data_IF_718448553934
#
_entry.id   IF_718448553934
#
_cell.length_a   1.000
_cell.length_b   1.000
_cell.length_c   1.000
_cell.angle_alpha   90.00
_cell.angle_beta   90.00
_cell.angle_gamma   90.00
#
_symmetry.space_group_name_H-M   'P 1'
#
loop_
_entity.id
_entity.type
_entity.pdbx_description
1 polymer ?
#
# COMPACT_ATOMS: atom_id res chain seq x y z
N UNK A 1 16.79 1.63 -20.30
CA UNK A 1 18.24 1.01 -19.60
C UNK A 1 19.50 1.93 -19.49
N UNK A 2 19.77 3.26 -19.72
CA UNK A 2 20.69 4.21 -20.07
C UNK A 2 20.92 4.91 -18.64
N UNK A 3 19.11 5.21 -18.25
CA UNK A 3 19.00 5.60 -16.82
C UNK A 3 19.36 5.04 -15.88
N UNK A 4 18.86 3.54 -15.74
CA UNK A 4 19.78 2.54 -14.83
C UNK A 4 21.09 2.45 -14.79
N UNK A 5 21.88 3.05 -15.87
CA UNK A 5 23.49 2.63 -15.83
C UNK A 5 24.08 3.93 -15.21
N UNK A 6 22.64 5.27 -15.28
CA UNK A 6 23.37 6.57 -14.86
C UNK A 6 23.13 6.43 -13.44
N UNK A 7 22.42 5.69 -12.77
CA UNK A 7 22.09 5.70 -11.49
C UNK A 7 23.47 4.83 -10.85
N UNK A 8 23.98 4.15 -10.92
CA UNK A 8 25.34 3.21 -10.54
C UNK A 8 25.89 4.27 -11.10
N UNK A 9 26.79 5.23 -11.29
CA UNK A 9 27.81 5.91 -11.64
C UNK A 9 27.23 7.04 -10.75
N UNK A 10 26.71 7.29 -10.38
CA UNK A 10 26.23 8.33 -9.25
C UNK A 10 26.20 7.42 -8.07
N UNK A 11 25.59 6.83 -7.58
CA UNK A 11 25.65 5.94 -6.18
C UNK A 11 27.53 5.45 -6.14
N UNK A 12 26.85 6.04 -4.54
CA UNK A 12 28.43 5.43 -4.18
C UNK A 12 27.83 4.37 -2.70
N UNK A 13 27.95 3.39 -3.30
CA UNK A 13 27.66 2.51 -2.37
C UNK A 13 28.65 2.36 -0.90
N UNK A 14 27.91 2.66 0.03
CA UNK A 14 28.81 3.27 1.48
C UNK A 14 28.84 1.40 2.21
N UNK A 15 30.03 1.11 2.26
CA UNK A 15 30.07 -0.28 3.09
C UNK A 15 29.01 -0.47 4.09
N UNK A 16 28.17 -0.70 4.19
CA UNK A 16 27.18 -0.77 5.57
C UNK A 16 27.67 -2.09 6.46
N UNK A 17 28.79 -1.35 7.91
CA UNK A 17 29.42 -2.31 8.13
C UNK A 17 28.15 -2.91 9.36
N UNK A 18 27.55 -2.17 9.98
CA UNK A 18 26.14 -2.69 10.90
C UNK A 18 24.98 -2.21 10.37
N UNK A 19 24.34 -3.52 10.42
CA UNK A 19 22.97 -3.49 10.20
C UNK A 19 21.93 -2.90 11.54
N UNK A 20 21.36 -1.59 11.49
CA UNK A 20 20.83 -1.91 12.47
C UNK A 20 19.11 -1.78 12.18
N UNK A 21 18.05 -2.42 12.56
CA UNK A 21 17.20 -2.60 12.59
C UNK A 21 16.18 -1.53 11.91
N UNK A 22 16.18 -0.55 13.17
CA UNK A 22 15.26 0.37 12.62
C UNK A 22 15.88 2.02 12.15
N UNK A 23 17.20 1.60 11.26
CA UNK A 23 17.56 2.90 10.67
C UNK A 23 16.86 3.53 9.31
N UNK A 24 16.71 4.60 9.50
CA UNK A 24 16.47 5.06 8.44
C UNK A 24 14.73 5.11 8.13
N UNK A 25 13.60 4.75 9.29
CA UNK A 25 12.05 4.28 9.52
C UNK A 25 11.92 5.82 9.70
N UNK A 26 12.84 6.50 10.87
CA UNK A 26 12.53 7.47 12.13
C UNK A 26 12.84 9.03 11.39
N UNK A 27 12.19 9.99 11.85
CA UNK A 27 12.57 11.32 11.62
C UNK A 27 12.03 11.90 13.14
N UNK A 28 13.22 12.93 13.16
CA UNK A 28 12.90 14.06 14.64
C UNK A 28 11.72 14.46 14.05
N UNK A 29 11.11 14.33 15.10
CA UNK A 29 9.65 15.24 15.31
C UNK A 29 10.14 16.98 15.64
N UNK A 30 11.65 17.24 16.49
CA UNK A 30 11.76 18.86 16.63
C UNK A 30 12.37 19.27 15.45
N UNK A 31 13.36 18.72 14.66
CA UNK A 31 13.99 19.10 13.62
C UNK A 31 14.22 18.75 12.08
N UNK A 32 13.34 17.68 11.95
CA UNK A 32 12.75 16.62 11.00
C UNK A 32 14.02 15.95 10.36
N UNK A 33 15.23 15.81 11.06
CA UNK A 33 16.57 15.35 10.55
C UNK A 33 16.17 13.91 10.87
N UNK A 34 16.50 12.77 9.73
CA UNK A 34 16.62 11.19 10.05
C UNK A 34 17.46 10.83 11.31
N UNK A 35 17.24 9.84 11.95
CA UNK A 35 17.16 9.71 13.28
C UNK A 35 18.43 8.12 12.44
N UNK A 36 19.83 8.03 13.46
CA UNK A 36 20.88 7.18 12.87
C UNK A 36 20.56 6.00 14.41
N UNK A 37 21.38 5.14 14.46
CA UNK A 37 21.75 4.15 15.60
C UNK A 37 23.46 4.48 15.39
N UNK A 38 23.46 3.94 16.56
CA UNK A 38 24.88 4.05 17.35
C UNK A 38 25.49 2.93 18.41
N UNK A 39 26.53 2.15 18.20
CA UNK A 39 26.93 0.69 18.89
C UNK A 39 27.41 0.56 19.84
N UNK A 40 27.51 1.04 21.10
CA UNK A 40 28.36 1.21 22.11
C UNK A 40 29.19 -0.39 22.66
N UNK A 41 30.09 -1.07 22.86
CA UNK A 41 30.46 -2.23 23.13
C UNK A 41 31.09 -1.96 24.55
N UNK A 42 30.82 -2.48 25.79
CA UNK A 42 31.27 -2.52 27.37
C UNK A 42 31.35 -3.73 27.67
N UNK A 43 33.30 -3.63 27.91
CA UNK A 43 33.35 -4.83 28.95
C UNK A 43 33.72 -4.81 30.12
N UNK A 44 32.73 -5.85 30.42
CA UNK A 44 32.76 -5.67 31.97
C UNK A 44 33.48 -7.08 32.78
N UNK A 45 34.67 -6.46 33.57
CA UNK A 45 35.80 -7.16 33.91
C UNK A 45 35.53 -7.74 34.80
N UNK A 46 34.71 -7.47 36.13
CA UNK A 46 34.18 -8.28 37.09
C UNK A 46 33.65 -9.64 36.69
N UNK A 47 32.57 -9.42 35.49
CA UNK A 47 32.12 -10.95 34.84
C UNK A 47 32.56 -11.68 34.04
N UNK A 48 33.50 -11.29 33.60
CA UNK A 48 34.09 -11.06 32.21
C UNK A 48 33.01 -11.38 30.99
N UNK A 49 31.95 -10.86 31.07
CA UNK A 49 30.97 -10.30 30.07
C UNK A 49 30.89 -9.28 29.25
N UNK A 50 31.13 -9.29 27.44
CA UNK A 50 31.43 -8.01 26.86
C UNK A 50 29.70 -7.81 26.48
N UNK A 51 28.95 -6.90 26.88
CA UNK A 51 27.82 -6.54 26.46
C UNK A 51 27.82 -5.15 25.26
N UNK A 52 26.63 -5.68 24.34
CA UNK A 52 26.43 -4.50 23.20
C UNK A 52 25.29 -3.58 23.74
N UNK A 53 25.64 -2.26 22.98
CA UNK A 53 24.06 -1.33 23.13
C UNK A 53 24.22 -0.26 22.42
N UNK A 54 22.55 -0.54 21.72
CA UNK A 54 22.66 0.05 20.40
C UNK A 54 21.52 1.18 20.83
N UNK A 55 22.12 2.52 20.57
CA UNK A 55 21.31 3.64 20.77
C UNK A 55 21.06 4.32 19.52
N UNK A 56 19.37 4.49 19.48
CA UNK A 56 19.20 5.40 18.21
C UNK A 56 19.11 7.14 18.81
N UNK A 57 19.66 7.77 17.81
CA UNK A 57 20.11 9.35 17.80
C UNK A 57 19.15 10.23 16.91
N UNK A 58 19.11 11.42 17.07
CA UNK A 58 19.19 12.64 15.79
C UNK A 58 20.17 12.78 15.29
N UNK A 59 20.89 12.88 13.54
CA UNK A 59 22.00 13.31 13.18
C UNK A 59 22.11 15.04 13.47
N UNK A 60 21.06 15.84 14.09
CA UNK A 60 21.04 16.99 14.33
C UNK A 60 21.62 18.31 12.65
N UNK A 61 21.70 17.09 11.56
CA UNK A 61 22.08 18.05 10.29
C UNK A 61 21.25 19.03 10.10
N UNK A 62 20.03 19.18 9.79
CA UNK A 62 18.90 20.23 9.69
C UNK A 62 19.10 21.86 10.63
N UNK A 63 18.74 21.15 11.89
CA UNK A 63 18.42 22.23 12.89
C UNK A 63 19.63 21.75 14.31
N UNK A 64 19.48 22.74 15.28
CA UNK A 64 20.06 22.33 16.29
C UNK A 64 18.95 21.62 16.85
N UNK A 65 19.34 20.14 18.09
CA UNK A 65 18.08 19.63 17.94
C UNK A 65 18.39 19.22 19.92
N UNK A 66 17.71 19.31 20.88
CA UNK A 66 17.70 18.44 21.75
C UNK A 66 17.45 17.23 22.45
N UNK A 67 16.61 16.81 21.43
CA UNK A 67 15.94 15.10 21.48
C UNK A 67 17.22 13.99 22.64
N UNK A 68 17.01 13.66 23.42
CA UNK A 68 17.82 12.80 23.60
C UNK A 68 17.95 11.56 22.90
N UNK A 69 18.77 10.24 23.34
CA UNK A 69 18.96 9.39 22.97
C UNK A 69 17.93 7.96 23.56
N UNK A 70 17.48 7.34 22.45
CA UNK A 70 16.75 6.24 22.78
C UNK A 70 17.66 4.87 22.86
N UNK A 71 17.29 4.00 23.45
CA UNK A 71 17.98 2.32 23.46
C UNK A 71 16.78 1.56 22.72
N UNK A 72 17.63 0.76 21.77
CA UNK A 72 16.58 -0.42 20.95
C UNK A 72 15.95 -1.07 21.82
N UNK A 73 15.69 -1.32 23.13
CA UNK A 73 14.99 -1.91 23.80
C UNK A 73 13.79 -1.52 24.19
N UNK A 74 13.73 0.07 24.26
CA UNK A 74 12.55 0.77 24.82
C UNK A 74 11.55 0.94 23.08
N UNK A 75 12.78 1.78 21.79
CA UNK A 75 11.96 1.64 20.58
C UNK A 75 11.22 0.35 20.51
N UNK A 76 12.00 -0.71 20.47
CA UNK A 76 11.00 -2.25 20.04
C UNK A 76 10.04 -2.20 20.98
N UNK A 77 10.31 -2.28 22.66
CA UNK A 77 9.01 -2.26 23.27
C UNK A 77 7.72 -1.60 22.91
N UNK A 78 7.80 0.04 22.43
CA UNK A 78 6.91 1.16 22.02
C UNK A 78 5.93 0.91 20.91
N UNK A 79 7.17 0.52 19.66
CA UNK A 79 6.61 -0.33 18.64
C UNK A 79 5.84 -1.40 18.55
N UNK A 80 6.34 -2.70 19.33
CA UNK A 80 5.51 -3.81 19.88
C UNK A 80 4.55 -3.24 20.28
N UNK A 81 4.23 -2.39 21.35
CA UNK A 81 2.61 -2.16 21.95
C UNK A 81 1.75 -1.57 21.16
N UNK A 82 2.62 -0.65 20.00
CA UNK A 82 1.64 0.12 19.00
C UNK A 82 1.04 -1.11 17.99
N UNK A 83 2.01 -2.14 17.80
CA UNK A 83 1.81 -3.42 16.60
C UNK A 83 0.48 -4.25 17.39
N UNK A 84 0.15 -4.24 18.33
CA UNK A 84 0.01 -5.01 19.25
C UNK A 84 -1.52 -4.58 19.77
N UNK A 85 -1.98 -2.93 19.51
CA UNK A 85 -2.79 -1.90 20.08
C UNK A 85 -3.66 -2.15 18.24
N UNK A 86 -2.81 -2.22 17.23
CA UNK A 86 -3.27 -2.78 15.84
C UNK A 86 -3.87 -3.86 15.42
N UNK A 87 -3.62 -4.78 16.50
CA UNK A 87 -3.83 -6.37 15.87
C UNK A 87 -5.03 -6.78 15.59
N UNK A 88 -5.21 -7.40 14.79
CA UNK A 88 -6.45 -8.13 14.89
C UNK A 88 -6.91 -8.96 16.00
N UNK A 89 -8.08 -9.35 16.87
CA UNK A 89 -8.43 -10.52 17.84
C UNK A 89 -8.29 -11.64 16.99
N UNK A 90 -7.71 -13.02 17.61
CA UNK A 90 -7.70 -14.29 17.03
C UNK A 90 -8.69 -14.89 16.88
N UNK A 91 -9.65 -14.24 17.73
CA UNK A 91 -11.56 -14.83 18.24
C UNK A 91 -12.09 -14.35 16.18
N UNK A 92 -11.94 -13.14 16.17
CA UNK A 92 -12.64 -12.57 14.91
C UNK A 92 -12.06 -13.25 13.68
N UNK A 93 -10.76 -13.85 13.49
CA UNK A 93 -10.26 -13.88 12.19
C UNK A 93 -10.86 -15.18 11.22
N UNK A 94 -11.90 -16.08 11.84
CA UNK A 94 -12.57 -17.06 10.78
C UNK A 94 -13.72 -16.11 10.35
N UNK A 95 -14.40 -15.43 11.25
CA UNK A 95 -15.25 -14.33 10.87
C UNK A 95 -14.97 -13.65 9.83
N UNK A 96 -14.01 -12.71 9.88
CA UNK A 96 -13.39 -11.86 8.76
C UNK A 96 -13.22 -12.92 7.47
N UNK A 97 -12.22 -14.03 7.87
CA UNK A 97 -11.99 -14.79 6.51
C UNK A 97 -13.25 -15.19 5.78
N UNK A 98 -14.56 -15.95 6.53
CA UNK A 98 -15.99 -16.05 5.67
C UNK A 98 -16.45 -14.72 5.01
N UNK A 99 -16.31 -13.45 6.37
CA UNK A 99 -17.21 -12.53 5.10
C UNK A 99 -16.35 -12.45 3.88
N UNK A 100 -14.73 -11.94 4.08
CA UNK A 100 -14.29 -11.65 2.82
C UNK A 100 -14.37 -12.65 1.71
N UNK A 101 -14.78 -14.23 2.07
CA UNK A 101 -15.06 -15.43 0.81
C UNK A 101 -16.85 -14.74 0.45
N UNK A 102 -17.78 -14.44 1.15
CA UNK A 102 -19.23 -13.78 0.96
C UNK A 102 -18.56 -12.79 0.12
N UNK A 103 -17.67 -11.74 0.43
CA UNK A 103 -17.74 -10.42 -0.59
C UNK A 103 -17.31 -10.57 -1.39
N UNK A 104 -16.21 -11.72 -2.13
CA UNK A 104 -15.29 -11.98 -3.49
C UNK A 104 -16.94 -12.12 -4.00
N UNK A 105 -17.59 -13.55 -3.48
CA UNK A 105 -19.18 -14.22 -4.50
C UNK A 105 -19.96 -12.94 -4.75
N UNK A 106 -20.31 -11.98 -3.96
CA UNK A 106 -20.98 -11.14 -3.80
C UNK A 106 -20.06 -9.80 -5.47
N UNK A 107 -19.21 -9.44 -5.20
CA UNK A 107 -18.46 -8.64 -5.56
C UNK A 107 -18.23 -9.70 -7.45
N UNK A 108 -18.03 -10.59 -7.76
CA UNK A 108 -17.79 -11.12 -8.70
C UNK A 108 -19.38 -11.44 -9.18
N UNK A 109 -20.31 -11.85 -8.50
CA UNK A 109 -21.74 -11.69 -8.79
C UNK A 109 -22.39 -10.45 -9.64
N UNK A 110 -21.78 -9.17 -8.67
CA UNK A 110 -22.07 -7.79 -8.98
C UNK A 110 -21.30 -7.01 -10.43
N UNK A 111 -20.16 -7.87 -10.84
CA UNK A 111 -18.99 -7.52 -11.95
C UNK A 111 -19.96 -8.53 -13.28
N UNK A 112 -20.36 -9.66 -12.89
CA UNK A 112 -20.83 -10.15 -13.70
C UNK A 112 -21.99 -9.55 -14.50
N UNK A 113 -23.31 -9.17 -13.56
CA UNK A 113 -24.35 -8.42 -13.73
C UNK A 113 -24.38 -7.22 -14.41
N UNK A 114 -23.22 -6.54 -13.69
CA UNK A 114 -22.97 -5.40 -14.90
C UNK A 114 -22.16 -5.45 -16.44
N UNK A 115 -21.79 -6.40 -16.29
CA UNK A 115 -20.67 -6.98 -18.09
C UNK A 115 -22.55 -7.60 -19.00
N UNK A 116 -23.31 -7.96 -18.35
CA UNK A 116 -24.34 -8.91 -18.69
C UNK A 116 -24.95 -7.15 -19.34
N UNK A 117 -25.75 -6.53 -18.70
CA UNK A 117 -26.19 -5.45 -18.72
C UNK A 117 -25.11 -4.59 -20.16
N UNK A 118 -24.02 -4.72 -20.28
CA UNK A 118 -23.47 -3.70 -21.26
C UNK A 118 -23.02 -4.53 -22.54
N UNK A 119 -22.84 -5.72 -22.17
CA UNK A 119 -22.75 -6.62 -23.77
C UNK A 119 -24.40 -6.52 -24.46
N UNK A 120 -25.69 -6.62 -23.62
CA UNK A 120 -26.94 -6.26 -23.63
C UNK A 120 -27.16 -4.72 -24.44
N UNK A 121 -26.52 -3.84 -23.87
CA UNK A 121 -26.40 -2.61 -24.55
C UNK A 121 -25.75 -2.28 -25.60
N UNK A 122 -24.57 -3.29 -25.93
CA UNK A 122 -24.03 -3.65 -27.60
C UNK A 122 -24.83 -4.05 -28.14
N UNK A 123 -25.25 -5.07 -28.16
CA UNK A 123 -26.39 -6.03 -28.71
C UNK A 123 -27.57 -4.63 -29.32
N UNK A 124 -27.73 -4.37 -28.24
CA UNK A 124 -28.90 -2.73 -28.96
C UNK A 124 -28.39 -1.77 -29.30
N UNK A 125 -27.15 -1.81 -29.72
CA UNK A 125 -26.79 -0.42 -30.70
C UNK A 125 -26.39 -0.82 -31.88
N UNK A 126 -25.96 -2.48 -32.04
CA UNK A 126 -25.43 -3.18 -33.10
C UNK A 126 -27.00 -3.72 -34.02
N UNK A 127 -28.25 -3.68 -33.15
CA UNK A 127 -29.33 -3.76 -33.76
C UNK A 127 -29.70 -2.34 -34.45
N UNK A 128 -29.54 -1.37 -33.23
CA UNK A 128 -29.63 0.22 -34.30
C UNK A 128 -28.51 0.64 -35.54
N UNK A 129 -27.91 0.14 -35.86
CA UNK A 129 -26.65 0.22 -36.47
C UNK A 129 -27.67 -0.82 -38.22
N UNK A 130 -27.69 -1.94 -37.83
CA UNK A 130 -28.09 -2.63 -39.07
C UNK A 130 -29.88 -2.31 -39.41
N UNK A 131 -30.11 -1.37 -38.36
CA UNK A 131 -31.59 -0.83 -39.10
C UNK A 131 -31.38 0.40 -39.63
N UNK A 132 -30.45 1.16 -39.25
CA UNK A 132 -30.24 2.46 -40.27
C UNK A 132 -29.27 2.26 -41.39
N UNK A 133 -28.72 0.91 -41.30
CA UNK A 133 -28.36 0.45 -42.71
C UNK A 133 -29.31 -0.33 -43.80
N UNK A 134 -30.40 -0.80 -43.36
CA UNK A 134 -31.26 -1.40 -44.14
C UNK A 134 -32.07 0.00 -44.75
N UNK A 135 -32.84 1.10 -43.54
CA UNK A 135 -33.03 2.17 -44.10
C UNK A 135 -32.28 3.27 -45.05
N UNK A 136 -30.87 2.95 -44.67
CA UNK A 136 -30.15 3.78 -46.10
C UNK A 136 -29.91 3.19 -47.46
N UNK A 137 -30.05 1.74 -47.20
CA UNK A 137 -30.69 1.06 -48.53
C UNK A 137 -31.69 0.59 -48.79
N UNK A 138 -33.08 1.07 -48.69
CA UNK A 138 -34.04 1.00 -49.00
C UNK A 138 -34.28 2.45 -49.62
N UNK A 139 -33.57 3.36 -49.49
CA UNK A 139 -33.30 4.85 -49.74
C UNK A 139 -34.35 6.23 -49.50
N UNK A 140 -34.75 5.54 -47.82
CA UNK A 140 -35.43 6.79 -47.01
C UNK A 140 -34.55 7.90 -46.67
N UNK A 141 -33.38 7.57 -46.19
CA UNK A 141 -32.28 8.29 -45.62
C UNK A 141 -31.23 8.78 -46.46
N UNK A 142 -31.43 10.13 -46.00
CA UNK A 142 -30.00 10.79 -47.14
C UNK A 142 -28.83 10.71 -46.73
N UNK A 143 -27.49 10.47 -47.08
CA UNK A 143 -26.55 10.42 -47.17
C UNK A 143 -25.37 10.77 -45.55
N UNK A 144 -26.11 12.29 -45.51
CA UNK A 144 -25.46 13.41 -44.88
C UNK A 144 -26.26 12.85 -43.24
N UNK A 145 -27.17 12.54 -42.74
CA UNK A 145 -28.15 11.86 -42.11
C UNK A 145 -27.38 10.71 -41.49
N UNK A 146 -26.97 9.58 -42.39
CA UNK A 146 -26.41 8.27 -42.40
C UNK A 146 -25.60 9.02 -41.58
N UNK A 147 -24.61 9.31 -42.13
CA UNK A 147 -22.76 9.71 -41.34
C UNK A 147 -22.82 10.03 -40.39
N UNK A 148 -23.91 10.94 -40.04
CA UNK A 148 -23.82 11.48 -38.82
C UNK A 148 -24.23 11.10 -37.47
N UNK A 149 -25.62 10.10 -37.74
CA UNK A 149 -25.93 9.01 -36.83
C UNK A 149 -24.73 7.95 -37.03
N UNK A 150 -24.36 7.43 -37.97
CA UNK A 150 -23.45 6.53 -37.84
C UNK A 150 -21.92 6.71 -36.90
N UNK A 151 -21.68 8.17 -37.01
CA UNK A 151 -20.76 8.57 -35.92
C UNK A 151 -21.39 8.49 -34.89
N UNK A 152 -22.13 9.14 -34.11
CA UNK A 152 -22.68 9.14 -33.09
C UNK A 152 -23.25 7.97 -32.24
N UNK A 153 -24.07 6.31 -33.04
CA UNK A 153 -23.80 5.35 -32.56
C UNK A 153 -22.54 4.97 -32.58
N UNK A 154 -21.51 4.83 -33.13
CA UNK A 154 -20.10 4.32 -32.88
C UNK A 154 -19.59 4.73 -31.90
N UNK A 155 -19.62 6.20 -31.46
CA UNK A 155 -18.95 6.93 -30.58
C UNK A 155 -19.27 6.45 -29.29
N UNK A 156 -20.76 5.41 -29.05
CA UNK A 156 -21.38 5.36 -27.79
C UNK A 156 -21.29 4.05 -27.78
N UNK A 157 -21.24 3.48 -28.60
CA UNK A 157 -20.74 1.77 -28.91
C UNK A 157 -18.81 1.45 -28.10
N UNK A 158 -18.26 2.81 -28.82
CA UNK A 158 -17.03 2.85 -28.67
C UNK A 158 -16.77 2.84 -27.06
N UNK A 159 -17.50 4.32 -26.36
CA UNK A 159 -17.73 4.27 -25.08
C UNK A 159 -18.16 3.28 -23.89
N UNK A 160 -18.61 2.19 -24.53
CA UNK A 160 -19.78 1.34 -23.86
C UNK A 160 -18.35 -0.25 -23.64
N UNK A 161 -18.02 -0.25 -25.09
CA UNK A 161 -16.39 -0.97 -25.22
C UNK A 161 -15.47 -0.68 -24.43
N UNK A 162 -15.17 0.53 -24.29
CA UNK A 162 -13.94 0.70 -23.10
C UNK A 162 -14.55 0.45 -21.92
N UNK A 163 -15.89 0.62 -21.47
CA UNK A 163 -16.42 0.30 -20.15
C UNK A 163 -15.86 -0.52 -19.69
N UNK A 164 -16.86 -2.07 -21.16
CA UNK A 164 -16.69 -3.64 -20.77
C UNK A 164 -15.13 -3.69 -20.44
N UNK A 165 -14.03 -3.13 -21.27
CA UNK A 165 -12.34 -3.51 -20.90
C UNK A 165 -12.02 -3.04 -19.19
N UNK A 166 -12.35 -1.88 -19.13
CA UNK A 166 -11.91 -0.95 -18.20
C UNK A 166 -12.92 -1.82 -16.77
N UNK A 167 -13.85 -2.64 -17.01
CA UNK A 167 -14.40 -3.25 -15.34
C UNK A 167 -13.99 -4.81 -15.90
N UNK A 168 -13.39 -4.93 -16.67
CA UNK A 168 -13.09 -6.59 -16.70
C UNK A 168 -11.52 -6.21 -16.08
N UNK A 169 -10.45 -5.50 -16.13
CA UNK A 169 -9.36 -4.92 -16.12
C UNK A 169 -8.99 -4.42 -14.43
N UNK A 170 -10.30 -3.54 -14.32
CA UNK A 170 -10.46 -3.08 -12.94
C UNK A 170 -11.02 -3.85 -11.83
N UNK A 171 -11.26 -4.74 -12.26
CA UNK A 171 -12.60 -5.94 -11.12
C UNK A 171 -12.91 -5.11 -9.80
N UNK A 172 -12.87 -6.02 -9.02
CA UNK A 172 -13.44 -5.43 -7.94
C UNK A 172 -11.93 -4.82 -6.85
N UNK A 173 -11.06 -3.61 -7.51
CA UNK A 173 -10.52 -2.74 -7.06
C UNK A 173 -10.46 -3.03 -5.48
N UNK A 174 -11.22 -2.71 -4.81
CA UNK A 174 -10.94 -2.91 -3.44
C UNK A 174 -10.93 -4.09 -2.32
N UNK A 175 -11.47 -5.47 -2.91
CA UNK A 175 -11.26 -6.59 -2.49
C UNK A 175 -9.89 -6.82 -2.08
N UNK A 176 -8.93 -6.80 -3.18
CA UNK A 176 -7.65 -7.02 -2.48
C UNK A 176 -6.56 -6.27 -2.05
N UNK A 177 -6.86 -4.83 -2.02
CA UNK A 177 -6.22 -3.96 -0.67
C UNK A 177 -7.24 -4.13 0.68
N UNK A 178 -8.08 -4.73 0.61
CA UNK A 178 -8.72 -5.45 1.67
C UNK A 178 -8.44 -6.62 2.77
N UNK A 179 -8.22 -7.32 1.60
CA UNK A 179 -7.68 -8.94 1.80
C UNK A 179 -6.04 -8.69 2.39
N UNK A 180 -5.16 -7.83 1.70
CA UNK A 180 -3.71 -7.61 2.43
C UNK A 180 -3.86 -6.52 3.62
N UNK A 181 -4.97 -5.76 4.38
CA UNK A 181 -5.04 -5.47 5.17
C UNK A 181 -5.61 -6.20 6.24
N UNK A 182 -6.59 -7.00 5.54
CA UNK A 182 -7.07 -8.24 6.97
C UNK A 182 -6.12 -8.93 7.50
N UNK A 183 -5.17 -10.21 6.25
CA UNK A 183 -3.79 -10.57 6.28
C UNK A 183 -2.60 -9.61 6.98
N UNK A 184 -2.65 -8.48 6.75
CA UNK A 184 -1.23 -7.84 7.75
C UNK A 184 -2.20 -8.05 8.86
N UNK A 185 -3.05 -7.29 9.42
CA UNK A 185 -3.82 -7.54 11.13
C UNK A 185 -3.27 -9.00 11.21
N UNK A 186 -4.08 -9.77 11.22
CA UNK A 186 -3.64 -11.37 11.57
C UNK A 186 -1.68 -11.29 11.93
N UNK A 187 -1.37 -11.26 10.96
CA UNK A 187 0.29 -10.93 10.92
C UNK A 187 0.80 -10.19 12.34
N UNK A 188 0.06 -9.15 12.39
CA UNK A 188 0.19 -8.40 13.04
C UNK A 188 0.24 -9.07 15.03
N UNK A 189 -0.46 -10.01 14.94
CA UNK A 189 -0.67 -10.61 16.19
C UNK A 189 0.46 -12.03 16.21
N UNK A 190 1.01 -12.18 15.38
CA UNK A 190 1.70 -13.06 15.28
C UNK A 190 3.09 -12.87 15.69
N UNK A 191 3.62 -11.31 14.75
CA UNK A 191 4.96 -10.03 14.96
C UNK A 191 4.84 -9.61 16.62
N UNK A 192 3.57 -9.43 17.60
CA UNK A 192 3.48 -9.05 18.41
C UNK A 192 3.55 -9.91 19.66
N UNK A 193 3.85 -11.05 19.30
CA UNK A 193 4.50 -12.13 20.09
C UNK A 193 6.10 -12.39 20.86
N UNK A 194 6.21 -12.44 21.90
CA UNK A 194 7.79 -12.58 22.25
C UNK A 194 8.68 -13.27 21.73
N UNK A 195 9.48 -13.28 20.69
CA UNK A 195 10.58 -13.90 19.84
C UNK A 195 10.81 -13.58 18.23
N UNK A 196 9.64 -12.39 17.87
CA UNK A 196 10.09 -12.01 16.63
C UNK A 196 11.25 -11.94 16.29
N UNK A 197 11.98 -11.78 15.16
CA UNK A 197 13.52 -11.36 14.58
C UNK A 197 12.70 -10.09 14.16
N UNK A 198 13.70 -8.65 14.72
CA UNK A 198 13.92 -7.52 14.46
C UNK A 198 13.33 -7.28 12.82
N UNK A 199 13.66 -8.01 12.08
CA UNK A 199 13.53 -7.67 10.17
C UNK A 199 11.67 -7.91 10.34
N UNK A 200 10.98 -8.76 10.45
CA UNK A 200 9.98 -8.83 10.31
C UNK A 200 9.17 -7.85 11.25
N UNK A 201 9.47 -7.09 12.35
CA UNK A 201 8.97 -6.14 13.23
C UNK A 201 9.19 -4.79 12.08
N UNK A 202 10.33 -4.50 11.51
CA UNK A 202 10.69 -3.40 10.82
C UNK A 202 9.75 -3.71 9.78
N UNK A 203 9.76 -4.75 8.66
CA UNK A 203 9.20 -5.04 7.50
C UNK A 203 7.70 -4.57 7.95
N UNK A 204 6.84 -4.94 9.02
CA UNK A 204 5.64 -4.59 9.48
C UNK A 204 5.24 -3.54 9.32
N UNK A 205 6.04 -3.01 10.21
CA UNK A 205 6.21 -1.21 10.93
C UNK A 205 6.03 -0.43 9.67
N UNK A 206 7.10 -0.74 8.49
CA UNK A 206 7.18 -0.12 7.59
C UNK A 206 5.92 0.09 6.79
N UNK A 207 5.27 -1.39 6.88
CA UNK A 207 4.02 -1.29 5.73
C UNK A 207 2.65 -0.25 6.44
N UNK A 208 2.31 -0.38 7.84
CA UNK A 208 1.77 -0.14 8.50
C UNK A 208 1.26 1.15 8.92
N UNK A 209 2.49 1.87 9.27
CA UNK A 209 2.81 3.30 9.68
C UNK A 209 3.17 3.97 8.41
N UNK A 210 3.36 5.14 8.82
CA UNK A 210 3.91 6.67 7.69
C UNK A 210 3.98 7.43 8.34
N UNK A 211 5.45 7.89 8.39
CA UNK A 211 6.00 9.36 8.92
C UNK A 211 6.74 8.86 10.39
N UNK A 212 6.87 8.01 10.64
CA UNK A 212 7.19 7.76 11.99
C UNK A 212 8.32 9.13 12.34
N UNK A 213 7.58 9.91 13.45
CA UNK A 213 8.52 10.63 14.81
C UNK A 213 8.67 10.38 15.55
N UNK A 214 10.00 10.78 16.07
CA UNK A 214 10.75 10.50 17.63
C UNK A 214 10.59 11.66 18.17
N UNK A 215 9.74 11.91 19.18
CA UNK A 215 9.80 13.01 20.31
C UNK A 215 10.08 12.89 21.92
N UNK A 216 10.96 12.97 22.58
CA UNK A 216 11.16 13.70 23.47
C UNK A 216 10.86 11.69 24.13
N UNK A 217 12.13 10.14 23.56
CA UNK A 217 11.84 9.06 23.79
C UNK A 217 10.65 8.61 22.79
N UNK A 218 9.18 9.04 22.57
CA UNK A 218 8.28 8.79 22.50
C UNK A 218 7.96 8.62 20.57
N UNK A 219 7.61 7.58 20.61
CA UNK A 219 6.90 7.49 19.31
C UNK A 219 5.58 8.17 18.95
N UNK A 220 4.79 8.82 18.38
CA UNK A 220 3.60 8.93 18.38
C UNK A 220 3.25 8.35 16.71
N UNK A 221 2.32 7.04 17.10
CA UNK A 221 2.05 6.39 15.98
C UNK A 221 1.19 6.70 15.27
N UNK A 222 1.51 7.17 14.07
CA UNK A 222 0.08 7.91 13.25
C UNK A 222 0.02 6.34 12.06
N UNK A 223 -0.98 5.90 12.31
CA UNK A 223 -1.37 4.90 11.10
C UNK A 223 -1.51 5.46 10.21
N UNK A 224 -1.31 4.85 8.67
CA UNK A 224 -1.51 5.06 7.41
C UNK A 224 -2.42 5.64 7.30
N UNK A 225 -3.14 6.98 7.11
CA UNK A 225 -4.63 7.29 6.56
C UNK A 225 -3.96 7.74 5.04
N UNK A 226 -4.69 7.34 3.81
CA UNK A 226 -4.36 7.28 3.03
C UNK A 226 -5.66 8.58 2.65
N UNK A 227 -4.84 9.89 2.94
CA UNK A 227 -5.21 11.13 2.06
C UNK A 227 -4.69 11.05 0.91
N UNK A 228 -6.63 11.16 0.23
CA UNK A 228 -6.49 11.01 -1.42
C UNK A 228 -6.12 12.16 -1.33
N UNK A 229 -5.28 13.21 -1.96
CA UNK A 229 -5.00 14.21 -2.45
C UNK A 229 -5.16 13.99 -4.14
#
# INVERSE_FOLDING_TARGET
ERVQSNIQKFSRPRETSHDFAFSGLMRCGECGATITAEQHIKHYKRTNRTVKYIYYRCTKKIKPCSQPYLEENNLFGQLKSEVKSSALPKSWQPEWKTRLAQDRVLADDSKEKVLALLHTQTESFDTKLNVLLDGYLDGTVDSDIYKTKKNQLFQEKLKIEQQISKTEEEGCSWLEPFSKFVNCAILAQKIARKGSVDSELRFFVQNIGSNFFLKDREIPFCCRTRTRT
#
